data_IF_486895277711
#
_entry.id   IF_486895277711
#
_cell.length_a   1.000
_cell.length_b   1.000
_cell.length_c   1.000
_cell.angle_alpha   90.00
_cell.angle_beta   90.00
_cell.angle_gamma   90.00
#
_symmetry.space_group_name_H-M   'P 1'
#
loop_
_entity.id
_entity.type
_entity.pdbx_description
1 polymer ?
#
# COMPACT_ATOMS: atom_id res chain seq x y z
N UNK A 1 -4.20 -13.64 -9.69
CA UNK A 1 -3.72 -12.90 -10.54
C UNK A 1 -4.65 -12.50 -11.58
N UNK A 2 -5.41 -13.81 -12.28
CA UNK A 2 -6.07 -13.54 -13.66
C UNK A 2 -7.39 -13.05 -13.61
N UNK A 3 -7.84 -13.42 -12.08
CA UNK A 3 -8.93 -12.75 -11.11
C UNK A 3 -9.09 -10.82 -11.01
N UNK A 4 -7.70 -10.38 -11.23
CA UNK A 4 -7.21 -9.00 -11.09
C UNK A 4 -7.63 -8.67 -12.41
N UNK A 5 -7.15 -9.23 -13.24
CA UNK A 5 -7.34 -9.25 -14.76
C UNK A 5 -9.04 -8.85 -15.30
N UNK A 6 -9.45 -9.75 -14.83
CA UNK A 6 -10.91 -10.21 -14.54
C UNK A 6 -11.94 -8.68 -14.11
N UNK A 7 -11.60 -8.51 -13.10
CA UNK A 7 -12.03 -7.31 -11.86
C UNK A 7 -12.02 -6.03 -12.70
N UNK A 8 -10.89 -5.83 -13.84
CA UNK A 8 -10.31 -4.70 -14.69
C UNK A 8 -11.38 -4.63 -15.87
N UNK A 9 -11.53 -5.79 -16.16
CA UNK A 9 -12.18 -6.29 -17.29
C UNK A 9 -13.71 -5.72 -17.20
N UNK A 10 -14.01 -6.19 -16.09
CA UNK A 10 -15.59 -5.70 -15.56
C UNK A 10 -15.85 -4.38 -15.13
N UNK A 11 -15.27 -3.57 -14.97
CA UNK A 11 -14.85 -2.22 -14.68
C UNK A 11 -14.51 -1.63 -13.33
N UNK A 12 -13.53 -2.43 -12.43
CA UNK A 12 -12.95 -2.09 -11.32
C UNK A 12 -12.44 -0.62 -11.22
N UNK A 13 -12.38 0.10 -10.44
CA UNK A 13 -11.88 1.30 -10.52
C UNK A 13 -10.25 1.59 -9.68
N UNK A 14 -10.27 0.34 -8.50
CA UNK A 14 -9.04 0.34 -7.85
C UNK A 14 -8.99 -1.33 -7.59
N UNK A 15 -8.40 -2.18 -7.37
CA UNK A 15 -7.74 -3.14 -6.89
C UNK A 15 -7.06 -3.19 -5.12
N UNK A 16 -8.17 -3.87 -4.34
CA UNK A 16 -7.43 -4.20 -3.16
C UNK A 16 -6.83 -5.77 -2.87
N UNK A 17 -5.61 -5.94 -3.10
CA UNK A 17 -5.16 -7.15 -2.86
C UNK A 17 -5.09 -8.03 -1.57
N UNK A 18 -6.05 -8.10 -0.49
CA UNK A 18 -5.10 -8.32 0.83
C UNK A 18 -4.38 -9.85 0.87
N UNK A 19 -3.22 -10.12 0.88
CA UNK A 19 -2.27 -11.36 1.71
C UNK A 19 -2.85 -11.48 3.36
N UNK A 20 -3.47 -12.72 2.93
CA UNK A 20 -4.04 -13.32 3.85
C UNK A 20 -2.47 -13.79 5.00
N UNK A 21 -1.84 -14.38 4.15
CA UNK A 21 -0.13 -14.99 4.55
C UNK A 21 0.39 -13.48 5.64
N UNK A 22 0.02 -12.53 5.33
CA UNK A 22 1.14 -11.18 5.58
C UNK A 22 0.41 -10.47 6.22
N UNK A 23 -0.67 -10.64 6.91
CA UNK A 23 -1.91 -9.63 7.63
C UNK A 23 -1.51 -10.31 9.19
N UNK A 24 -1.70 -9.30 9.99
CA UNK A 24 -1.42 -9.03 11.02
C UNK A 24 0.39 -9.95 11.71
N UNK A 25 0.93 -9.88 10.68
CA UNK A 25 2.71 -10.71 10.87
C UNK A 25 3.86 -8.62 11.74
N UNK A 26 3.18 -7.60 10.89
CA UNK A 26 4.25 -6.11 10.92
C UNK A 26 5.27 -6.14 10.06
N UNK A 27 5.66 -7.32 9.37
CA UNK A 27 6.93 -7.78 8.91
C UNK A 27 6.79 -7.47 7.30
N UNK A 28 6.22 -6.15 7.15
CA UNK A 28 6.18 -5.89 5.58
C UNK A 28 5.04 -6.17 4.69
N UNK A 29 4.78 -5.46 3.80
CA UNK A 29 3.65 -6.03 2.57
C UNK A 29 4.35 -6.86 2.08
N UNK A 30 2.79 -8.04 1.60
CA UNK A 30 3.33 -9.22 0.53
C UNK A 30 3.64 -8.37 -0.90
N UNK A 31 5.19 -7.66 -0.92
CA UNK A 31 5.87 -7.26 -2.12
C UNK A 31 5.83 -7.97 -3.23
N UNK A 32 6.08 -9.19 -3.09
CA UNK A 32 5.38 -10.21 -4.14
C UNK A 32 4.33 -10.08 -4.89
N UNK A 33 2.84 -10.56 -4.17
CA UNK A 33 1.95 -10.37 -4.50
C UNK A 33 1.47 -8.82 -5.09
N UNK A 34 1.42 -7.98 -4.06
CA UNK A 34 1.44 -7.04 -4.40
C UNK A 34 1.78 -6.53 -6.27
N UNK A 35 3.59 -6.87 -6.20
CA UNK A 35 4.03 -6.57 -7.45
C UNK A 35 3.71 -7.65 -9.36
N UNK A 36 3.24 -8.70 -8.55
CA UNK A 36 2.55 -9.38 -9.64
C UNK A 36 0.71 -9.45 -9.69
N UNK A 37 0.49 -8.33 -9.17
CA UNK A 37 -0.67 -7.49 -9.48
C UNK A 37 -0.69 -6.50 -10.25
N UNK A 38 -0.07 -5.54 -9.82
CA UNK A 38 0.64 -4.17 -10.07
C UNK A 38 1.03 -4.31 -11.64
N UNK A 39 1.65 -5.31 -11.93
CA UNK A 39 2.29 -5.45 -13.58
C UNK A 39 1.30 -5.53 -14.25
N UNK A 40 0.24 -6.29 -13.78
CA UNK A 40 -1.11 -6.84 -14.82
C UNK A 40 -2.20 -6.17 -14.70
N UNK A 41 -2.43 -5.22 -14.36
CA UNK A 41 -3.57 -4.31 -13.97
C UNK A 41 -3.15 -2.56 -14.41
N UNK A 42 -3.83 -1.79 -15.22
CA UNK A 42 -3.48 -0.74 -15.44
C UNK A 42 -3.77 0.56 -14.36
N UNK A 43 -5.04 -0.15 -13.14
CA UNK A 43 -5.55 -0.07 -11.92
C UNK A 43 -4.41 0.76 -10.81
N UNK A 44 -5.01 1.78 -10.16
CA UNK A 44 -4.45 1.71 -9.26
C UNK A 44 -4.34 0.67 -8.11
N UNK A 45 -3.62 -0.34 -7.44
CA UNK A 45 -3.18 -0.92 -6.32
C UNK A 45 -2.67 -0.43 -5.09
N UNK A 46 -3.92 -1.23 -4.12
CA UNK A 46 -4.10 -0.84 -2.76
C UNK A 46 -2.62 -1.75 -1.94
N UNK A 47 -1.27 -1.79 -1.54
CA UNK A 47 -0.54 -2.57 -0.56
C UNK A 47 -1.37 -2.57 0.97
N UNK A 48 -1.69 -3.80 1.08
CA UNK A 48 -2.86 -4.12 2.38
C UNK A 48 -2.11 -5.11 3.32
N UNK A 49 -1.87 -4.84 4.62
CA UNK A 49 -1.64 -5.80 5.85
C UNK A 49 0.06 -6.33 6.06
N UNK A 50 0.32 -5.78 6.91
CA UNK A 50 1.60 -6.21 7.37
C UNK A 50 2.80 -5.39 7.52
N UNK A 51 2.33 -3.66 7.33
CA UNK A 51 3.12 -2.66 7.28
C UNK A 51 3.48 -2.87 9.01
N UNK A 52 5.07 -2.28 9.32
CA UNK A 52 5.38 -1.92 10.64
C UNK A 52 6.02 -1.44 10.98
N UNK A 53 6.73 -1.22 9.89
CA UNK A 53 8.21 0.11 9.69
C UNK A 53 7.84 1.11 8.70
N UNK A 54 8.56 1.97 8.81
CA UNK A 54 8.27 3.23 7.99
C UNK A 54 8.91 2.84 6.16
N UNK A 55 9.96 2.18 6.39
CA UNK A 55 10.43 1.31 5.25
C UNK A 55 9.38 0.70 4.47
N UNK A 56 8.39 0.12 5.53
CA UNK A 56 7.76 -1.19 4.65
C UNK A 56 6.50 -0.33 3.37
N UNK A 57 6.55 1.06 3.78
CA UNK A 57 5.63 1.89 3.24
C UNK A 57 6.22 2.36 2.03
N UNK A 58 7.68 2.63 1.99
CA UNK A 58 8.50 3.00 0.90
C UNK A 58 8.51 1.80 -0.24
N UNK A 59 8.73 0.57 0.22
CA UNK A 59 9.00 -0.46 -0.12
C UNK A 59 7.68 -0.90 -1.31
N UNK A 60 6.38 -0.94 -0.30
CA UNK A 60 5.09 -1.25 -0.81
C UNK A 60 5.24 0.01 -2.49
N UNK A 61 5.68 0.73 -2.67
CA UNK A 61 5.41 1.72 -3.76
C UNK A 61 6.33 1.09 -4.52
N UNK A 62 7.61 1.16 -4.13
CA UNK A 62 8.36 1.42 -4.90
C UNK A 62 9.53 0.03 -5.36
N UNK A 63 9.32 -1.21 -4.52
CA UNK A 63 9.04 -2.44 -4.59
C UNK A 63 7.83 -3.53 -5.51
N UNK A 64 6.74 -2.86 -4.49
CA UNK A 64 5.04 -3.51 -4.55
C UNK A 64 4.50 -2.83 -5.77
N UNK A 65 4.92 -1.85 -5.86
CA UNK A 65 3.89 -1.20 -7.32
C UNK A 65 2.87 -0.54 -6.90
N UNK A 66 2.11 -0.12 -5.45
CA UNK A 66 1.49 0.22 -5.17
C UNK A 66 1.36 1.67 -5.11
N UNK A 67 -0.30 1.92 -5.29
CA UNK A 67 -0.29 3.64 -5.83
C UNK A 67 -1.21 3.67 -4.00
N UNK A 68 -1.44 3.08 -3.88
CA UNK A 68 -2.14 2.85 -2.30
C UNK A 68 -1.49 2.38 -1.11
N UNK A 69 -1.05 3.03 -0.09
CA UNK A 69 -0.57 2.38 0.97
C UNK A 69 -1.68 2.01 2.17
N UNK A 70 -2.19 1.15 2.79
CA UNK A 70 -3.45 0.54 3.64
C UNK A 70 -2.53 0.02 4.73
N UNK A 71 -2.86 0.73 5.82
CA UNK A 71 -1.87 0.24 7.22
C UNK A 71 -3.18 0.27 8.47
N UNK A 72 -3.12 -0.56 9.07
CA UNK A 72 -4.36 -0.65 10.70
C UNK A 72 -3.35 -0.65 11.48
N UNK A 73 -2.92 -1.66 12.13
CA UNK A 73 -2.30 -2.31 13.28
C UNK A 73 -0.98 -0.70 13.99
N UNK A 74 -0.44 -0.58 12.98
CA UNK A 74 0.66 0.62 13.43
C UNK A 74 -0.15 1.77 13.65
N UNK A 75 -1.16 2.06 13.30
CA UNK A 75 -2.07 3.21 13.48
C UNK A 75 -2.58 3.18 14.80
N UNK A 76 -3.41 2.56 14.82
CA UNK A 76 -4.34 1.49 16.05
C UNK A 76 -2.93 1.75 17.20
N UNK A 77 -1.84 1.06 16.86
CA UNK A 77 -0.94 1.56 18.17
C UNK A 77 -0.10 2.58 18.68
N UNK A 78 -0.49 3.76 17.69
CA UNK A 78 0.49 4.76 17.48
C UNK A 78 1.66 4.91 17.63
N UNK A 79 1.98 3.60 16.26
CA UNK A 79 3.82 3.33 16.36
C UNK A 79 4.25 4.58 15.71
N UNK A 80 3.74 4.74 14.25
CA UNK A 80 3.41 5.87 13.77
C UNK A 80 2.26 6.51 13.73
N UNK A 81 2.16 8.47 13.41
CA UNK A 81 1.08 8.72 12.41
C UNK A 81 1.21 8.87 10.94
N UNK A 82 0.00 8.80 10.34
CA UNK A 82 -0.03 9.62 8.92
C UNK A 82 1.03 10.32 8.87
N UNK A 83 0.86 11.55 9.01
CA UNK A 83 1.77 12.74 9.46
C UNK A 83 3.72 12.38 9.04
N UNK A 84 3.69 11.15 10.23
CA UNK A 84 5.57 10.66 10.10
C UNK A 84 5.69 9.78 8.94
N UNK A 85 4.20 8.85 8.62
CA UNK A 85 4.56 8.20 7.19
C UNK A 85 4.86 9.29 6.46
N UNK A 86 4.14 9.91 5.53
CA UNK A 86 4.09 10.74 4.63
C UNK A 86 4.93 12.04 4.51
N UNK A 87 6.04 12.31 6.00
CA UNK A 87 7.39 12.84 6.06
C UNK A 87 8.35 12.33 5.58
N UNK A 88 8.33 10.58 5.82
CA UNK A 88 9.41 9.79 5.47
C UNK A 88 9.51 9.43 3.65
N UNK A 89 8.29 8.83 3.42
CA UNK A 89 8.11 8.73 1.75
C UNK A 89 8.38 10.26 0.97
N UNK A 90 7.99 11.36 1.44
CA UNK A 90 8.82 12.45 0.63
C UNK A 90 10.24 12.53 1.06
N UNK A 91 10.72 12.27 2.23
CA UNK A 91 12.23 12.43 2.83
C UNK A 91 13.11 11.38 1.13
N UNK A 92 12.26 10.72 1.07
CA UNK A 92 12.47 9.45 0.00
C UNK A 92 11.94 9.46 -1.09
N UNK A 93 11.96 11.10 -1.63
CA UNK A 93 11.16 11.37 -2.67
C UNK A 93 10.03 10.88 -3.62
N UNK A 94 9.26 9.85 -2.53
CA UNK A 94 8.03 9.81 -3.00
C UNK A 94 6.99 11.16 -2.80
N UNK A 95 6.23 11.63 -4.14
CA UNK A 95 5.31 12.27 -4.01
C UNK A 95 4.09 11.31 -3.34
N UNK A 96 3.48 12.57 -2.00
CA UNK A 96 2.51 11.73 -1.54
C UNK A 96 1.46 12.99 -1.26
N UNK A 97 0.30 12.77 -1.03
CA UNK A 97 -1.65 13.39 -1.12
C UNK A 97 -1.12 14.54 0.18
N UNK A 98 -0.53 15.58 0.39
CA UNK A 98 -0.97 16.50 1.77
C UNK A 98 -2.54 16.80 1.71
N UNK A 99 -3.20 16.43 2.72
CA UNK A 99 -3.90 16.95 2.88
C UNK A 99 -3.94 17.93 4.06
N UNK A 100 -4.14 19.44 3.15
CA UNK A 100 -4.12 20.48 4.19
C UNK A 100 -5.59 20.20 5.14
N UNK A 101 -5.43 20.02 6.10
CA UNK A 101 -6.46 20.22 7.34
C UNK A 101 -7.30 21.24 7.11
N UNK A 102 -8.07 21.69 6.41
CA UNK A 102 -8.90 22.85 6.57
C UNK A 102 -10.30 22.38 5.69
N UNK A 103 -11.17 21.87 6.24
CA UNK A 103 -12.75 22.01 6.43
C UNK A 103 -13.47 20.71 7.59
#
# INVERSE_FOLDING_TARGET
IEWAKRCQELGAGVILPTSMDGDGRQAGYDLKFTKAISDVVDLPVVASGGAGKLEHFHEGVVLGGAHILLAASVFHYRLFSIKEVKQYLREKGLKVNLVNGST
#
